data_IF_529538135693
#
_entry.id   IF_529538135693
#
_cell.length_a   1.000
_cell.length_b   1.000
_cell.length_c   1.000
_cell.angle_alpha   90.00
_cell.angle_beta   90.00
_cell.angle_gamma   90.00
#
_symmetry.space_group_name_H-M   'P 1'
#
loop_
_entity.id
_entity.type
_entity.pdbx_description
1 polymer ?
#
# COMPACT_ATOMS: atom_id res chain seq x y z
N UNK A 1 -11.24 -10.53 -17.46
CA UNK A 1 -9.75 -11.12 -16.82
C UNK A 1 -9.10 -12.35 -17.73
N UNK A 2 -10.47 -13.41 -17.18
CA UNK A 2 -9.43 -14.58 -18.40
C UNK A 2 -9.93 -14.93 -19.84
N UNK A 3 -10.89 -13.98 -19.79
CA UNK A 3 -11.32 -13.98 -21.22
C UNK A 3 -10.05 -13.31 -22.26
N UNK A 4 -9.39 -12.34 -21.66
CA UNK A 4 -8.04 -11.03 -22.17
C UNK A 4 -7.35 -11.75 -22.13
N UNK A 5 -6.85 -12.63 -20.88
CA UNK A 5 -5.50 -12.69 -20.49
C UNK A 5 -5.41 -14.67 -19.75
N UNK A 6 -5.77 -15.48 -20.56
CA UNK A 6 -5.87 -17.01 -20.24
C UNK A 6 -5.23 -17.38 -19.19
N UNK A 7 -3.93 -16.83 -19.27
CA UNK A 7 -2.25 -17.55 -18.89
C UNK A 7 -2.11 -16.49 -17.55
N UNK A 8 -2.97 -15.35 -17.25
CA UNK A 8 -2.48 -14.66 -15.59
C UNK A 8 -3.12 -15.59 -14.65
N UNK A 9 -2.31 -15.55 -13.40
CA UNK A 9 -2.41 -16.17 -12.42
C UNK A 9 -3.13 -15.05 -11.82
N UNK A 10 -4.17 -15.35 -10.66
CA UNK A 10 -4.60 -14.06 -9.91
C UNK A 10 -4.51 -14.12 -8.59
N UNK A 11 -3.32 -13.64 -8.19
CA UNK A 11 -2.76 -13.40 -6.93
C UNK A 11 -3.68 -12.90 -5.84
N UNK A 12 -4.05 -11.74 -6.18
CA UNK A 12 -4.98 -11.14 -5.24
C UNK A 12 -5.64 -9.82 -5.98
N UNK A 13 -6.06 -8.89 -5.29
CA UNK A 13 -6.89 -7.79 -5.75
C UNK A 13 -5.92 -6.41 -5.04
N UNK A 14 -6.06 -5.77 -5.61
CA UNK A 14 -5.17 -4.11 -5.35
C UNK A 14 -6.03 -3.13 -4.88
N UNK A 15 -7.67 -3.20 -4.79
CA UNK A 15 -8.49 -2.88 -4.63
C UNK A 15 -8.45 -3.12 -2.85
N UNK A 16 -8.66 -4.41 -2.78
CA UNK A 16 -9.04 -5.00 -1.23
C UNK A 16 -7.74 -4.52 -0.80
N UNK A 17 -6.54 -5.11 -1.45
CA UNK A 17 -5.30 -4.67 -0.31
C UNK A 17 -5.31 -2.96 0.38
N UNK A 18 -5.49 -1.75 -0.46
CA UNK A 18 -5.80 -0.61 -0.49
C UNK A 18 -7.03 -0.30 0.51
N UNK A 19 -8.12 -1.18 0.22
CA UNK A 19 -8.99 -1.38 1.52
C UNK A 19 -8.72 -1.38 2.57
N UNK A 20 -7.90 -2.74 2.56
CA UNK A 20 -7.32 -3.24 4.05
C UNK A 20 -6.33 -2.11 4.86
N UNK A 21 -6.20 -1.37 3.74
CA UNK A 21 -5.16 -0.14 4.24
C UNK A 21 -5.65 1.29 4.62
N UNK A 22 -6.35 1.67 4.57
CA UNK A 22 -7.51 1.88 4.55
C UNK A 22 -8.29 1.97 5.86
N UNK A 23 -8.72 0.90 6.28
CA UNK A 23 -9.43 0.12 7.43
C UNK A 23 -8.02 0.40 8.43
N UNK A 24 -7.04 -0.22 8.96
CA UNK A 24 -6.18 -0.02 9.40
C UNK A 24 -5.63 1.03 9.70
N UNK A 25 -5.91 2.46 8.99
CA UNK A 25 -5.38 3.86 9.28
C UNK A 25 -6.62 4.36 10.07
N UNK A 26 -7.84 4.10 9.57
CA UNK A 26 -8.80 4.19 10.31
C UNK A 26 -9.06 3.69 12.04
N UNK A 27 -8.77 1.97 11.98
CA UNK A 27 -8.65 1.71 13.27
C UNK A 27 -7.42 2.51 14.58
N UNK A 28 -6.18 2.77 13.52
CA UNK A 28 -5.49 3.52 14.75
C UNK A 28 -6.02 4.72 14.89
N UNK A 29 -6.93 5.82 14.47
CA UNK A 29 -7.50 6.98 14.76
C UNK A 29 -6.55 7.55 13.27
N UNK A 30 -5.63 7.43 12.63
CA UNK A 30 -5.00 8.17 11.72
C UNK A 30 -6.38 8.66 10.64
N UNK A 31 -7.43 8.60 10.73
CA UNK A 31 -8.24 8.92 9.49
C UNK A 31 -8.15 10.68 8.93
N UNK A 32 -8.50 11.11 9.85
CA UNK A 32 -8.38 12.59 10.00
C UNK A 32 -7.28 13.17 9.21
N UNK A 33 -5.70 12.48 10.12
CA UNK A 33 -4.63 12.63 9.46
C UNK A 33 -4.15 12.62 7.58
N UNK A 34 -5.20 11.69 7.95
CA UNK A 34 -5.33 10.68 5.85
C UNK A 34 -5.71 11.85 5.20
N UNK A 35 -6.52 12.65 5.99
CA UNK A 35 -7.81 13.08 4.97
C UNK A 35 -6.88 14.72 4.53
N UNK A 36 -6.37 14.84 5.95
CA UNK A 36 -5.90 16.67 5.68
C UNK A 36 -4.44 16.82 5.76
N UNK A 37 -3.75 16.04 5.48
CA UNK A 37 -2.09 15.49 5.45
C UNK A 37 -2.23 15.04 4.15
N UNK A 38 -1.91 15.37 2.93
CA UNK A 38 -1.35 14.89 2.10
C UNK A 38 -0.12 14.06 1.65
N UNK A 39 0.88 14.79 2.64
CA UNK A 39 2.26 14.20 2.84
C UNK A 39 2.37 12.71 3.44
N UNK A 40 1.40 12.94 4.87
CA UNK A 40 0.72 11.47 5.38
C UNK A 40 0.19 10.03 4.53
N UNK A 41 -1.09 10.76 3.86
CA UNK A 41 -1.64 10.65 2.76
C UNK A 41 -0.45 9.99 1.68
N UNK A 42 0.27 10.12 0.96
CA UNK A 42 1.03 9.50 0.03
C UNK A 42 2.11 8.63 0.86
N UNK A 43 2.66 8.84 1.74
CA UNK A 43 3.78 7.84 2.66
C UNK A 43 2.68 6.45 3.17
N UNK A 44 1.64 6.56 3.30
CA UNK A 44 0.16 5.25 3.62
C UNK A 44 -0.06 4.81 2.17
N UNK A 45 -0.12 5.13 1.12
CA UNK A 45 -0.21 4.99 -0.35
C UNK A 45 0.94 4.33 -1.23
N UNK A 46 1.99 4.76 -0.08
CA UNK A 46 3.16 4.11 -0.76
C UNK A 46 3.26 2.55 -0.07
N UNK A 47 2.62 1.95 0.70
CA UNK A 47 1.97 0.52 1.09
C UNK A 47 1.65 -0.50 0.58
N UNK A 48 0.50 -0.15 -0.70
CA UNK A 48 0.06 -0.38 -1.64
C UNK A 48 1.01 -0.47 -2.84
N UNK A 49 1.47 -0.05 -2.83
CA UNK A 49 1.89 0.47 -4.18
C UNK A 49 3.49 -0.69 -4.04
N UNK A 50 4.03 -0.91 -3.02
CA UNK A 50 5.00 -2.80 -2.88
C UNK A 50 4.36 -3.67 -4.05
N UNK A 51 3.11 -3.91 -4.02
CA UNK A 51 2.86 -4.95 -4.81
C UNK A 51 3.42 -4.37 -6.37
N UNK A 52 3.38 -3.70 -6.95
CA UNK A 52 3.75 -3.70 -8.41
C UNK A 52 5.31 -3.31 -8.60
N UNK A 53 6.61 -3.73 -7.32
CA UNK A 53 7.92 -4.56 -7.68
C UNK A 53 7.36 -5.69 -7.68
N UNK A 54 9.26 -5.50 -8.26
CA UNK A 54 9.69 -7.27 -8.37
C UNK A 54 10.17 -7.31 -6.86
N UNK A 55 9.69 -8.97 -6.53
CA UNK A 55 9.86 -9.55 -5.69
C UNK A 55 10.67 -8.95 -4.79
N UNK A 56 12.20 -9.03 -5.47
CA UNK A 56 13.86 -8.84 -4.98
C UNK A 56 13.99 -7.18 -4.18
N UNK A 57 13.00 -6.36 -4.96
CA UNK A 57 12.40 -5.06 -4.23
C UNK A 57 11.98 -4.72 -3.33
N UNK A 58 10.69 -5.85 -3.15
CA UNK A 58 9.69 -5.51 -2.21
C UNK A 58 10.19 -4.72 -0.71
N UNK A 59 11.25 -5.96 -0.29
CA UNK A 59 11.75 -5.70 0.93
C UNK A 59 12.44 -4.61 0.96
N UNK A 60 13.94 -4.01 0.54
CA UNK A 60 14.58 -2.89 0.28
C UNK A 60 13.68 -1.87 0.48
N UNK A 61 12.73 -1.79 -0.70
CA UNK A 61 11.92 -0.52 -0.28
C UNK A 61 10.99 0.23 0.49
N UNK A 62 10.70 -1.45 1.11
CA UNK A 62 9.91 -1.47 2.56
C UNK A 62 10.63 -0.71 3.40
N UNK A 63 11.76 -1.04 3.68
CA UNK A 63 12.57 -0.24 4.54
C UNK A 63 13.18 0.47 4.39
N UNK A 64 13.14 1.31 2.83
CA UNK A 64 13.48 2.58 3.13
C UNK A 64 12.23 3.55 2.72
N UNK A 65 10.82 3.46 3.07
CA UNK A 65 9.67 3.87 2.80
C UNK A 65 9.19 4.15 4.42
N UNK A 66 9.81 2.81 5.68
CA UNK A 66 9.39 3.17 6.80
C UNK A 66 10.62 3.93 7.24
N UNK A 67 11.58 4.61 7.17
CA UNK A 67 12.35 6.54 7.13
C UNK A 67 11.69 7.58 7.04
N UNK A 68 10.28 7.19 5.95
CA UNK A 68 9.96 8.30 5.58
C UNK A 68 9.01 8.49 7.01
N UNK A 69 8.38 7.64 7.73
CA UNK A 69 7.45 7.97 8.92
C UNK A 69 8.37 8.40 9.68
N UNK A 70 7.61 9.02 10.95
CA UNK A 70 8.00 9.55 12.15
C UNK A 70 8.74 8.39 12.96
N UNK A 71 9.70 8.47 13.70
CA UNK A 71 10.31 7.64 14.59
C UNK A 71 9.05 7.45 15.77
N UNK A 72 9.10 6.41 16.31
CA UNK A 72 8.41 6.18 17.89
C UNK A 72 9.46 6.71 18.64
#
# INVERSE_FOLDING_TARGET
>A
IKSLFPTTVLNGCFFHLCQNIYRAVTRFGLKTLYGENENFAQQIRCLPALAFLPIGDVIPTFEQIKYQFPAE
#
